data_IF_452646806524
#
_entry.id   IF_452646806524
#
_cell.length_a   1.000
_cell.length_b   1.000
_cell.length_c   1.000
_cell.angle_alpha   90.00
_cell.angle_beta   90.00
_cell.angle_gamma   90.00
#
_symmetry.space_group_name_H-M   'P 1'
#
loop_
_entity.id
_entity.type
_entity.pdbx_description
1 polymer ?
#
# COMPACT_ATOMS: atom_id res chain seq x y z
N UNK A 1 12.25 -13.74 -21.59
CA UNK A 1 11.51 -12.68 -21.29
C UNK A 1 10.82 -13.11 -20.23
N UNK A 2 10.95 -12.30 -19.29
CA UNK A 2 10.36 -12.16 -18.18
C UNK A 2 9.19 -11.33 -18.22
N UNK A 3 7.89 -11.65 -18.17
CA UNK A 3 6.59 -10.75 -18.22
C UNK A 3 6.60 -9.20 -18.00
N UNK A 4 6.24 -7.92 -18.50
CA UNK A 4 6.25 -6.83 -17.67
C UNK A 4 5.03 -6.87 -16.75
N UNK A 5 5.21 -6.13 -16.04
CA UNK A 5 4.18 -5.80 -14.63
C UNK A 5 3.01 -5.70 -15.18
N UNK A 6 2.07 -6.16 -14.45
CA UNK A 6 0.25 -6.23 -14.49
C UNK A 6 -0.40 -6.54 -15.48
N UNK A 7 0.31 -7.60 -16.33
CA UNK A 7 0.48 -8.41 -17.15
C UNK A 7 -1.23 -8.96 -17.54
N UNK A 8 -1.19 -9.54 -15.65
CA UNK A 8 -2.83 -10.18 -15.62
C UNK A 8 -4.18 -9.45 -15.17
N UNK A 9 -5.11 -9.44 -16.14
CA UNK A 9 -6.28 -8.53 -15.70
C UNK A 9 -6.87 -9.18 -14.31
N UNK A 10 -7.15 -10.37 -14.18
CA UNK A 10 -7.30 -10.65 -13.06
C UNK A 10 -6.58 -10.21 -11.50
N UNK A 11 -5.42 -10.01 -11.96
CA UNK A 11 -4.70 -9.35 -10.69
C UNK A 11 -5.04 -8.16 -10.23
N UNK A 12 -4.94 -7.21 -11.49
CA UNK A 12 -5.60 -6.03 -11.98
C UNK A 12 -6.76 -5.67 -10.69
N UNK A 13 -7.42 -6.66 -11.08
CA UNK A 13 -9.13 -6.27 -11.01
C UNK A 13 -9.07 -6.91 -8.93
N UNK A 14 -8.46 -7.58 -9.05
CA UNK A 14 -7.89 -8.52 -7.49
C UNK A 14 -7.67 -6.94 -6.43
N UNK A 15 -6.06 -6.37 -7.06
CA UNK A 15 -5.79 -5.31 -6.33
C UNK A 15 -6.91 -3.97 -6.56
N UNK A 16 -7.60 -3.77 -7.38
CA UNK A 16 -8.22 -2.50 -7.62
C UNK A 16 -9.47 -2.90 -6.51
N UNK A 17 -10.01 -4.16 -6.63
CA UNK A 17 -10.90 -4.56 -5.34
C UNK A 17 -10.42 -4.52 -3.95
N UNK A 18 -9.48 -4.89 -3.56
CA UNK A 18 -8.51 -4.91 -2.28
C UNK A 18 -8.00 -2.90 -1.88
N UNK A 19 -7.73 -2.24 -2.93
CA UNK A 19 -7.75 -0.94 -2.84
C UNK A 19 -8.54 -0.23 -2.81
N UNK A 20 -9.98 -0.27 -3.32
CA UNK A 20 -11.23 0.16 -2.58
C UNK A 20 -12.35 0.02 -1.46
N UNK A 21 -11.31 -1.81 -0.77
CA UNK A 21 -12.32 -2.09 0.28
C UNK A 21 -11.43 -1.57 1.45
N UNK A 22 -10.54 -1.15 1.24
CA UNK A 22 -9.52 -0.41 2.34
C UNK A 22 -9.79 1.31 2.51
N UNK A 23 -10.60 1.59 1.54
CA UNK A 23 -10.86 3.64 1.37
C UNK A 23 -9.79 3.78 0.86
N UNK A 24 -8.61 3.22 -0.06
CA UNK A 24 -7.37 4.08 -0.84
C UNK A 24 -7.97 4.84 -1.92
N UNK A 25 -8.47 5.84 -1.21
CA UNK A 25 -9.01 7.08 -2.44
C UNK A 25 -7.89 8.40 -1.63
N UNK A 26 -8.48 9.46 -2.75
CA UNK A 26 -7.98 10.98 -2.16
C UNK A 26 -8.38 11.35 -0.45
N UNK A 27 -9.42 10.91 -0.69
CA UNK A 27 -10.17 11.41 0.61
C UNK A 27 -10.00 10.41 2.27
N UNK A 28 -10.05 9.08 1.77
CA UNK A 28 -9.07 8.28 2.44
C UNK A 28 -8.14 8.10 3.25
N UNK A 29 -7.13 8.82 2.14
CA UNK A 29 -5.76 8.86 2.46
C UNK A 29 -5.62 10.36 3.29
N UNK A 30 -6.38 10.94 2.96
CA UNK A 30 -6.26 12.86 3.40
C UNK A 30 -7.24 12.67 4.88
N UNK A 31 -7.70 11.92 5.08
CA UNK A 31 -8.32 11.70 6.73
C UNK A 31 -7.68 10.68 7.05
N UNK A 32 -6.51 9.72 6.76
CA UNK A 32 -5.85 9.04 7.25
C UNK A 32 -4.37 9.62 8.08
N UNK A 33 -3.80 10.50 7.21
CA UNK A 33 -2.91 11.28 7.18
C UNK A 33 -3.37 12.86 8.44
N UNK A 34 -4.15 12.87 7.92
CA UNK A 34 -5.04 14.46 8.46
C UNK A 34 -4.10 15.33 8.14
N UNK A 35 -4.97 16.65 8.27
CA UNK A 35 -4.67 18.16 7.65
C UNK A 35 -3.23 18.39 7.78
N UNK A 36 -2.47 17.99 8.78
CA UNK A 36 -1.22 18.29 9.27
C UNK A 36 0.32 17.68 8.24
N UNK A 37 -0.18 16.24 8.17
CA UNK A 37 0.47 15.18 7.65
C UNK A 37 0.54 15.44 5.91
N UNK A 38 -0.41 15.63 5.67
CA UNK A 38 -0.89 16.30 4.42
C UNK A 38 -0.28 17.30 3.80
N UNK A 39 -0.27 18.41 4.44
CA UNK A 39 0.61 19.48 4.43
C UNK A 39 2.26 19.69 4.14
N UNK A 40 2.74 18.80 5.15
CA UNK A 40 3.93 18.57 5.58
C UNK A 40 4.40 17.03 3.97
N UNK A 41 3.72 16.83 4.10
CA UNK A 41 3.75 15.74 2.92
C UNK A 41 4.22 16.59 1.68
N UNK A 42 3.42 17.69 1.15
CA UNK A 42 3.36 18.34 0.08
C UNK A 42 4.87 19.23 -0.07
N UNK A 43 5.12 19.14 1.16
CA UNK A 43 6.72 20.27 1.40
C UNK A 43 7.80 18.77 1.48
N UNK A 44 7.77 17.88 0.86
CA UNK A 44 8.49 16.95 1.18
C UNK A 44 8.94 16.23 2.43
N UNK A 45 8.13 16.33 3.33
CA UNK A 45 8.36 15.69 4.85
C UNK A 45 8.11 14.10 4.56
N UNK A 46 8.43 13.43 3.61
CA UNK A 46 7.55 11.68 4.14
C UNK A 46 7.71 11.14 5.33
N UNK A 47 8.36 11.36 6.20
CA UNK A 47 8.16 11.12 8.05
C UNK A 47 7.33 10.73 8.23
N UNK A 48 6.45 12.45 8.44
CA UNK A 48 5.21 12.73 8.82
C UNK A 48 4.19 11.97 8.19
N UNK A 49 4.15 11.62 6.67
CA UNK A 49 3.02 10.51 6.85
C UNK A 49 3.47 9.45 7.52
N UNK A 50 4.83 8.70 7.30
CA UNK A 50 4.92 7.66 7.58
C UNK A 50 4.60 7.56 8.93
N UNK A 51 4.94 8.42 9.99
CA UNK A 51 4.87 8.32 11.61
C UNK A 51 3.07 8.50 11.37
N UNK A 52 2.09 8.94 10.69
CA UNK A 52 0.84 9.32 10.99
C UNK A 52 0.52 7.99 10.28
N UNK A 53 0.72 7.15 9.39
CA UNK A 53 0.46 5.10 8.90
C UNK A 53 0.95 4.65 10.46
N UNK A 54 1.64 4.94 11.13
CA UNK A 54 2.41 4.24 12.34
C UNK A 54 0.92 4.12 13.52
N UNK A 55 0.50 5.23 13.61
CA UNK A 55 -0.77 5.53 14.47
C UNK A 55 -2.09 5.64 13.66
N UNK A 56 -1.85 4.56 12.76
CA UNK A 56 -3.47 4.31 12.26
C UNK A 56 -4.44 3.17 13.24
N UNK A 57 -5.72 3.88 13.45
CA UNK A 57 -6.89 3.41 13.59
C UNK A 57 -6.49 1.60 13.48
N UNK A 58 -7.02 0.50 14.51
CA UNK A 58 -7.42 -0.80 13.72
C UNK A 58 -8.04 -1.17 12.67
N UNK A 59 -9.05 -0.24 12.51
CA UNK A 59 -9.92 0.11 10.85
C UNK A 59 -9.48 0.42 9.79
N UNK A 60 -8.11 1.05 9.67
CA UNK A 60 -7.57 2.26 8.90
C UNK A 60 -5.86 1.23 8.61
N UNK A 61 -5.76 0.15 9.47
CA UNK A 61 -4.26 -0.68 9.25
C UNK A 61 -3.73 -1.13 7.91
N UNK A 62 -5.41 -1.32 7.15
CA UNK A 62 -4.86 -1.87 5.84
C UNK A 62 -4.74 -0.56 4.81
N UNK A 63 -5.62 -0.01 5.20
CA UNK A 63 -5.46 1.67 4.71
C UNK A 63 -3.81 2.35 4.46
N UNK A 64 -3.29 2.01 5.88
CA UNK A 64 -2.09 2.65 6.23
C UNK A 64 -0.81 1.85 5.64
N UNK A 65 -0.53 0.34 5.46
CA UNK A 65 0.00 -0.58 4.87
C UNK A 65 -0.25 -0.08 3.26
N UNK A 66 -1.30 0.03 2.55
CA UNK A 66 -1.17 0.36 1.14
C UNK A 66 -0.60 2.04 0.87
N UNK A 67 -1.01 2.58 1.77
CA UNK A 67 -0.02 4.09 2.21
C UNK A 67 1.56 4.17 1.85
N UNK A 68 1.79 3.26 2.73
CA UNK A 68 3.26 2.79 2.65
C UNK A 68 4.07 2.42 1.54
N UNK A 69 3.84 1.03 1.17
CA UNK A 69 3.57 0.10 -0.08
C UNK A 69 3.56 1.61 -1.43
N UNK A 70 2.53 2.00 -1.88
CA UNK A 70 2.12 2.29 -2.92
C UNK A 70 2.04 3.86 -3.19
N UNK A 71 2.49 4.80 -1.94
CA UNK A 71 2.61 6.11 -1.87
C UNK A 71 3.90 6.57 -1.33
N UNK A 72 4.12 5.95 0.01
CA UNK A 72 5.43 6.86 0.40
C UNK A 72 6.90 5.50 -0.17
N UNK A 73 6.76 4.09 -1.14
CA UNK A 73 8.03 3.33 -1.31
C UNK A 73 8.40 2.74 0.05
N UNK A 74 7.73 2.58 0.78
CA UNK A 74 8.38 1.72 2.26
C UNK A 74 8.20 0.14 2.11
N UNK A 75 9.07 -0.60 2.87
CA UNK A 75 8.75 -1.90 2.97
C UNK A 75 7.65 -2.51 3.78
N UNK A 76 7.11 -3.35 3.90
CA UNK A 76 6.06 -3.76 4.46
C UNK A 76 6.46 -5.52 5.09
N UNK A 77 5.82 -5.87 6.08
CA UNK A 77 6.52 -7.44 6.36
C UNK A 77 5.21 -8.21 5.73
N UNK A 78 6.05 -9.22 5.31
CA UNK A 78 4.72 -10.11 3.83
C UNK A 78 3.38 -10.13 4.32
N UNK A 79 3.00 -10.98 5.77
CA UNK A 79 1.84 -10.49 6.82
C UNK A 79 1.07 -9.57 6.44
N UNK A 80 1.82 -8.79 6.75
CA UNK A 80 1.09 -6.92 6.73
C UNK A 80 0.70 -6.59 4.80
N UNK A 81 1.47 -7.25 4.44
CA UNK A 81 1.09 -6.76 2.86
C UNK A 81 0.06 -8.14 2.29
N UNK A 82 -0.04 -9.57 2.67
CA UNK A 82 -0.99 -10.26 2.55
C UNK A 82 -1.98 -9.71 3.36
N UNK A 83 -2.33 -9.19 4.37
CA UNK A 83 -3.72 -8.28 4.77
C UNK A 83 -4.03 -7.47 4.33
N UNK A 84 -3.30 -6.68 3.67
CA UNK A 84 -3.48 -5.47 2.90
C UNK A 84 -4.34 -5.43 1.47
N UNK A 85 -3.77 -6.54 0.80
CA UNK A 85 -3.96 -7.21 -0.41
C UNK A 85 -4.79 -8.75 -0.16
N UNK A 86 -5.65 -9.03 0.37
CA UNK A 86 -5.84 -10.34 0.59
C UNK A 86 -6.27 -11.21 -0.70
N UNK A 87 -6.66 -10.46 -2.00
CA UNK A 87 -7.54 -11.17 -2.75
C UNK A 87 -6.80 -11.91 -3.81
N UNK A 88 -5.53 -11.34 -3.96
CA UNK A 88 -4.75 -11.94 -5.39
C UNK A 88 -3.62 -12.84 -4.84
N UNK A 89 -3.45 -12.89 -3.27
CA UNK A 89 -2.18 -13.70 -2.85
C UNK A 89 -0.73 -13.31 -3.00
N UNK A 90 0.03 -12.67 -2.09
CA UNK A 90 1.15 -12.34 -2.45
C UNK A 90 2.16 -12.63 -3.64
N UNK A 91 2.25 -14.03 -3.74
CA UNK A 91 3.19 -14.64 -4.79
C UNK A 91 2.32 -14.44 -6.00
N UNK A 92 1.27 -14.10 -6.47
CA UNK A 92 0.83 -13.51 -7.85
C UNK A 92 0.66 -12.17 -8.39
N UNK A 93 1.50 -11.33 -6.78
CA UNK A 93 1.15 -9.93 -6.71
C UNK A 93 2.71 -9.60 -7.19
N UNK A 94 3.88 -10.35 -7.00
CA UNK A 94 5.31 -10.92 -7.22
C UNK A 94 4.85 -11.03 -8.91
N UNK A 95 4.85 -12.11 -9.20
CA UNK A 95 5.00 -12.62 -10.48
C UNK A 95 4.31 -11.20 -11.15
N UNK A 96 3.60 -10.57 -10.97
CA UNK A 96 2.94 -9.66 -11.98
C UNK A 96 3.50 -8.38 -11.63
N UNK A 97 4.40 -8.16 -10.33
CA UNK A 97 5.47 -7.14 -10.42
C UNK A 97 4.82 -5.83 -9.88
N UNK A 98 3.48 -6.23 -8.99
CA UNK A 98 3.18 -5.74 -8.15
C UNK A 98 3.86 -5.05 -6.92
N UNK A 99 4.25 -5.91 -5.99
CA UNK A 99 5.26 -5.84 -5.07
C UNK A 99 6.67 -6.44 -5.91
N UNK A 100 7.82 -6.18 -4.52
CA UNK A 100 8.78 -7.07 -4.87
C UNK A 100 9.23 -7.80 -3.81
N UNK A 101 10.18 -8.78 -3.32
CA UNK A 101 10.48 -8.84 -1.84
C UNK A 101 11.85 -8.21 -1.81
N UNK A 102 12.14 -7.21 -0.54
CA UNK A 102 13.57 -6.72 -0.63
C UNK A 102 14.31 -7.69 -0.06
N UNK A 103 15.82 -7.46 -0.36
CA UNK A 103 16.77 -8.57 0.20
C UNK A 103 16.69 -8.49 2.25
N UNK A 104 15.86 -7.97 2.58
CA UNK A 104 16.03 -7.97 4.05
C UNK A 104 14.93 -9.01 4.42
N UNK A 105 14.19 -10.04 3.39
CA UNK A 105 12.97 -10.99 3.89
C UNK A 105 11.96 -10.24 4.01
N UNK A 106 11.63 -9.24 3.70
CA UNK A 106 9.87 -9.08 4.02
C UNK A 106 8.95 -9.11 2.85
#
# INVERSE_FOLDING_TARGET
MTAGPLQSGVVVDAVAADLRSAGYTTDGVGELLGADAGAAFSRGLWWSALRATDRAAPAQQRLAVLVRLFLLGADEPRDRAESALPTAGIDALVDNGVVEPTPAGG
#
